data_IF_361853139994
#
_entry.id   IF_361853139994
#
_cell.length_a   1.000
_cell.length_b   1.000
_cell.length_c   1.000
_cell.angle_alpha   90.00
_cell.angle_beta   90.00
_cell.angle_gamma   90.00
#
_symmetry.space_group_name_H-M   'P 1'
#
loop_
_entity.id
_entity.type
_entity.pdbx_description
1 polymer ?
#
# COMPACT_ATOMS: atom_id res chain seq x y z
N UNK A 1 37.35 -13.38 36.66
CA UNK A 1 36.15 -11.92 35.96
C UNK A 1 36.55 -12.14 35.27
N UNK A 2 35.67 -13.00 34.17
CA UNK A 2 35.64 -13.42 32.39
C UNK A 2 35.10 -11.84 31.28
N UNK A 3 35.69 -11.41 30.78
CA UNK A 3 35.32 -10.48 29.58
C UNK A 3 35.91 -11.22 28.66
N UNK A 4 35.44 -12.10 27.60
CA UNK A 4 34.39 -11.53 26.31
C UNK A 4 35.15 -10.89 25.13
N UNK A 5 35.23 -11.95 24.03
CA UNK A 5 35.67 -11.38 22.87
C UNK A 5 34.90 -10.34 22.38
N UNK A 6 36.23 -9.72 21.52
CA UNK A 6 35.37 -8.94 20.13
C UNK A 6 35.76 -9.70 19.19
N UNK A 7 35.35 -10.23 18.49
CA UNK A 7 35.49 -10.50 16.73
C UNK A 7 34.36 -10.94 15.97
N UNK A 8 33.31 -10.14 15.86
CA UNK A 8 32.84 -9.90 14.36
C UNK A 8 33.20 -9.14 13.63
N UNK A 9 33.82 -10.11 12.56
CA UNK A 9 33.88 -9.58 11.27
C UNK A 9 32.98 -9.14 10.29
N UNK A 10 33.06 -8.16 9.42
CA UNK A 10 32.37 -7.48 8.27
C UNK A 10 31.83 -8.51 7.40
N UNK A 11 30.64 -8.90 7.39
CA UNK A 11 30.44 -9.38 5.70
C UNK A 11 29.21 -8.81 4.66
N UNK A 12 30.03 -8.34 3.84
CA UNK A 12 29.32 -7.40 3.05
C UNK A 12 28.78 -8.57 1.92
N UNK A 13 27.14 -8.42 1.70
CA UNK A 13 26.54 -9.16 0.84
C UNK A 13 25.32 -8.17 0.25
N UNK A 14 25.78 -7.74 -0.86
CA UNK A 14 25.02 -7.35 -1.74
C UNK A 14 24.21 -7.92 -2.57
N UNK A 15 23.06 -8.43 -2.59
CA UNK A 15 22.61 -9.00 -3.59
C UNK A 15 21.00 -8.54 -4.15
N UNK A 16 20.93 -7.50 -5.38
CA UNK A 16 20.04 -7.37 -6.24
C UNK A 16 19.71 -8.60 -7.13
N UNK A 17 18.38 -9.39 -6.61
CA UNK A 17 18.02 -10.29 -7.45
C UNK A 17 16.49 -10.02 -8.22
N UNK A 18 16.67 -9.59 -9.14
CA UNK A 18 15.61 -8.86 -10.26
C UNK A 18 15.23 -10.35 -11.20
N UNK A 19 14.83 -11.08 -11.34
CA UNK A 19 14.14 -12.20 -12.06
C UNK A 19 13.17 -12.47 -11.83
N UNK A 20 11.94 -12.38 -12.91
CA UNK A 20 10.83 -13.46 -13.24
C UNK A 20 10.32 -13.49 -14.76
N UNK A 21 11.14 -14.25 -15.47
CA UNK A 21 11.02 -14.59 -16.73
C UNK A 21 9.98 -16.39 -16.83
N UNK A 22 8.86 -16.33 -17.26
CA UNK A 22 7.77 -17.32 -17.99
C UNK A 22 7.78 -18.29 -17.22
N UNK A 23 6.13 -18.75 -17.08
CA UNK A 23 6.36 -19.91 -17.83
C UNK A 23 4.45 -20.02 -17.74
N UNK A 24 4.32 -20.99 -18.94
CA UNK A 24 2.34 -21.06 -19.29
C UNK A 24 2.21 -21.89 -18.38
N UNK A 25 0.06 -22.11 -17.87
CA UNK A 25 -0.40 -23.02 -17.36
C UNK A 25 -1.61 -23.07 -17.82
N UNK A 26 -2.16 -23.59 -19.38
CA UNK A 26 -3.44 -23.70 -18.96
C UNK A 26 -4.22 -25.01 -18.14
N UNK A 27 -5.15 -24.73 -17.71
CA UNK A 27 -5.76 -26.09 -17.17
C UNK A 27 -7.40 -25.78 -16.42
N UNK A 28 -7.95 -25.97 -17.25
CA UNK A 28 -9.43 -26.92 -16.97
C UNK A 28 -10.50 -26.30 -16.23
N UNK A 29 -11.09 -25.83 -16.60
CA UNK A 29 -12.94 -26.20 -16.10
C UNK A 29 -13.28 -27.21 -15.76
N UNK A 30 -14.41 -27.22 -14.64
CA UNK A 30 -15.33 -28.09 -14.39
C UNK A 30 -16.85 -27.28 -13.91
N UNK A 31 -17.74 -27.49 -13.99
CA UNK A 31 -19.15 -27.29 -14.22
C UNK A 31 -19.61 -28.00 -13.39
N UNK A 32 -20.19 -27.63 -12.51
CA UNK A 32 -21.40 -28.47 -11.44
C UNK A 32 -22.85 -27.28 -10.90
N UNK A 33 -23.58 -27.16 -11.21
CA UNK A 33 -24.89 -28.16 -11.56
C UNK A 33 -25.05 -27.65 -10.16
N UNK A 34 -26.51 -26.35 -9.62
CA UNK A 34 -27.64 -26.73 -9.52
C UNK A 34 -28.52 -27.14 -8.18
N UNK A 35 -28.46 -26.58 -7.68
CA UNK A 35 -29.43 -26.96 -6.06
C UNK A 35 -30.43 -26.01 -5.47
N UNK A 36 -31.79 -26.10 -6.59
CA UNK A 36 -32.66 -25.36 -5.90
C UNK A 36 -33.34 -26.15 -4.69
N UNK A 37 -33.92 -24.88 -3.58
CA UNK A 37 -34.29 -25.18 -2.44
C UNK A 37 -35.04 -23.84 -1.99
N UNK A 38 -36.82 -24.30 -2.05
CA UNK A 38 -37.57 -23.25 -1.71
C UNK A 38 -37.85 -23.50 -0.50
N UNK A 39 -37.46 -22.00 0.23
CA UNK A 39 -38.89 -22.02 1.68
C UNK A 39 -39.05 -20.37 1.60
N UNK A 40 -40.13 -19.71 1.54
CA UNK A 40 -41.02 -18.66 1.37
C UNK A 40 -41.68 -18.45 2.99
N UNK A 41 -40.53 -17.76 3.65
CA UNK A 41 -41.76 -17.19 4.71
C UNK A 41 -41.77 -15.84 4.94
N UNK A 42 -43.11 -15.13 4.60
CA UNK A 42 -43.42 -13.88 4.16
C UNK A 42 -43.10 -12.97 5.44
N UNK A 43 -42.46 -11.79 5.47
CA UNK A 43 -41.72 -10.86 5.98
C UNK A 43 -42.47 -9.77 5.43
N UNK A 44 -43.35 -9.51 6.23
CA UNK A 44 -44.24 -7.85 6.04
C UNK A 44 -43.05 -7.04 6.37
N UNK A 45 -42.89 -6.03 4.57
CA UNK A 45 -42.26 -5.13 4.69
C UNK A 45 -42.92 -3.83 4.71
N UNK A 46 -42.85 -2.81 5.99
CA UNK A 46 -43.29 -1.46 5.96
C UNK A 46 -42.06 -0.68 4.97
N UNK A 47 -43.07 -0.17 4.53
CA UNK A 47 -42.37 0.88 3.26
C UNK A 47 -42.84 2.24 4.20
N UNK A 48 -41.79 2.44 4.65
CA UNK A 48 -41.56 4.11 4.52
C UNK A 48 -41.03 4.67 3.80
N UNK A 49 -41.62 5.22 2.70
CA UNK A 49 -41.16 6.12 1.27
C UNK A 49 -40.43 7.21 2.25
N UNK A 50 -39.25 7.01 2.23
CA UNK A 50 -38.05 8.18 2.61
C UNK A 50 -38.13 9.03 1.49
N UNK A 51 -38.65 9.95 0.61
CA UNK A 51 -38.34 10.95 -0.22
C UNK A 51 -36.53 11.42 0.22
N UNK A 52 -35.70 10.82 -0.06
CA UNK A 52 -34.46 11.21 0.17
C UNK A 52 -34.40 12.16 -1.53
N UNK A 53 -34.13 13.69 -0.97
CA UNK A 53 -33.65 14.57 -2.03
C UNK A 53 -32.25 14.10 -2.67
N UNK A 54 -32.23 14.18 -3.99
CA UNK A 54 -31.10 13.57 -4.46
C UNK A 54 -29.63 14.02 -3.88
N UNK A 55 -28.90 13.99 -3.67
CA UNK A 55 -27.73 14.54 -3.20
C UNK A 55 -27.62 15.34 -4.11
N UNK A 56 -27.40 16.60 -4.01
CA UNK A 56 -26.91 17.71 -4.67
C UNK A 56 -25.16 17.71 -5.18
N UNK A 57 -25.10 17.23 -6.31
CA UNK A 57 -23.82 16.90 -7.28
C UNK A 57 -22.75 18.05 -6.80
N UNK A 58 -22.17 18.09 -5.87
CA UNK A 58 -20.94 18.54 -5.56
C UNK A 58 -20.18 18.86 -6.62
N UNK A 59 -20.14 19.77 -7.47
CA UNK A 59 -19.45 20.09 -8.36
C UNK A 59 -17.68 19.73 -7.63
N UNK A 60 -17.18 18.88 -7.91
CA UNK A 60 -16.25 18.76 -7.06
C UNK A 60 -14.84 19.45 -8.57
N UNK A 61 -14.57 20.20 -8.74
CA UNK A 61 -13.46 20.65 -9.39
C UNK A 61 -12.25 19.93 -8.91
N UNK A 62 -11.82 18.95 -10.08
CA UNK A 62 -11.21 17.92 -10.30
C UNK A 62 -9.66 18.87 -9.87
N UNK A 63 -9.30 18.84 -8.55
CA UNK A 63 -7.78 19.41 -8.35
C UNK A 63 -6.99 19.16 -9.23
N UNK A 64 -5.96 20.12 -9.78
CA UNK A 64 -5.03 19.93 -11.17
C UNK A 64 -3.56 19.25 -10.05
N UNK A 65 -2.68 18.99 -10.67
CA UNK A 65 -1.09 18.30 -10.43
C UNK A 65 -1.10 19.41 -9.11
N UNK A 66 -0.69 20.31 -9.83
CA UNK A 66 0.58 21.35 -9.41
C UNK A 66 0.11 21.72 -7.89
N UNK A 67 -1.94 21.71 -8.06
CA UNK A 67 -2.30 21.91 -6.26
C UNK A 67 -1.97 21.01 -5.25
N UNK A 68 -2.56 19.23 -6.22
CA UNK A 68 -2.46 18.52 -5.47
C UNK A 68 -0.85 18.30 -4.78
N UNK A 69 0.24 18.25 -5.28
CA UNK A 69 1.88 18.05 -5.18
C UNK A 69 2.01 19.77 -3.74
N UNK A 70 1.77 20.51 -3.95
CA UNK A 70 1.42 21.67 -2.87
C UNK A 70 0.64 21.35 -1.65
N UNK A 71 -0.65 20.49 -1.41
CA UNK A 71 -0.79 19.98 -1.03
C UNK A 71 -0.50 19.14 -0.03
N UNK A 72 0.69 17.94 -0.66
CA UNK A 72 1.23 17.19 0.16
C UNK A 72 2.68 17.55 0.76
N UNK A 73 3.30 18.39 0.06
CA UNK A 73 4.17 18.92 0.26
C UNK A 73 3.75 20.07 1.82
N UNK A 74 2.91 20.55 1.86
CA UNK A 74 2.54 21.84 2.74
C UNK A 74 2.48 20.70 3.88
N UNK A 75 1.36 19.94 3.73
CA UNK A 75 0.74 18.95 4.98
C UNK A 75 1.80 17.73 5.89
N UNK A 76 3.54 17.63 5.05
CA UNK A 76 4.62 17.14 5.14
C UNK A 76 5.24 18.38 6.47
N UNK A 77 5.14 19.42 5.41
CA UNK A 77 5.84 20.50 6.04
C UNK A 77 5.50 21.07 7.15
N UNK A 78 4.15 21.27 7.11
CA UNK A 78 3.34 21.82 9.12
C UNK A 78 3.10 20.47 9.97
N UNK A 79 3.39 19.29 9.47
CA UNK A 79 3.62 18.53 10.68
C UNK A 79 5.00 17.89 10.93
N UNK A 80 5.92 18.50 10.61
CA UNK A 80 7.48 18.13 10.57
C UNK A 80 7.81 18.22 12.08
N UNK A 81 7.50 19.11 13.02
CA UNK A 81 7.83 19.04 14.27
C UNK A 81 7.32 17.45 14.87
N UNK A 82 5.83 17.30 14.79
CA UNK A 82 5.42 16.21 15.39
C UNK A 82 5.89 14.82 14.33
N UNK A 83 6.28 14.85 13.30
CA UNK A 83 6.67 13.37 12.47
C UNK A 83 8.26 13.23 13.86
N UNK A 84 8.98 14.67 13.70
CA UNK A 84 10.23 14.40 14.59
C UNK A 84 10.23 13.42 15.92
N UNK A 85 9.31 14.57 16.00
CA UNK A 85 9.29 14.36 18.26
C UNK A 85 9.02 12.73 18.30
N UNK A 86 7.51 12.67 17.42
CA UNK A 86 6.61 10.95 17.45
C UNK A 86 8.25 9.57 17.23
N UNK A 87 8.88 10.52 16.00
CA UNK A 87 10.02 9.43 16.17
C UNK A 87 11.38 9.24 16.44
N UNK A 88 11.59 10.04 17.39
CA UNK A 88 12.63 10.39 18.84
C UNK A 88 11.90 9.86 19.91
N UNK A 89 10.76 9.89 20.10
CA UNK A 89 9.90 9.09 21.11
C UNK A 89 9.56 8.05 21.10
N UNK A 90 9.16 7.49 19.99
CA UNK A 90 8.29 6.33 19.82
C UNK A 90 8.76 5.20 18.76
N UNK A 91 9.49 5.91 17.83
CA UNK A 91 10.17 5.13 16.73
C UNK A 91 9.00 5.27 15.48
N UNK A 92 7.53 5.61 16.16
CA UNK A 92 6.77 5.80 14.75
C UNK A 92 6.03 7.39 15.05
N UNK A 93 5.40 7.62 13.68
CA UNK A 93 3.98 8.61 13.57
C UNK A 93 2.62 8.42 13.23
N UNK A 94 1.63 9.11 14.09
CA UNK A 94 0.48 8.58 13.36
C UNK A 94 -0.18 10.15 13.08
N UNK A 95 -0.55 10.34 11.95
CA UNK A 95 -1.20 11.38 11.90
C UNK A 95 -2.80 11.44 11.16
N UNK A 96 -3.55 11.41 11.30
CA UNK A 96 -4.81 11.73 10.45
C UNK A 96 -5.47 13.21 9.53
N UNK A 97 -6.01 12.69 8.75
CA UNK A 97 -6.73 13.34 7.92
C UNK A 97 -5.60 14.09 7.06
N UNK A 98 -4.11 13.89 6.64
CA UNK A 98 -3.20 13.94 6.21
C UNK A 98 -3.40 14.89 4.66
N UNK A 99 -4.06 14.47 3.70
CA UNK A 99 -4.43 15.51 2.83
C UNK A 99 -5.81 15.64 2.39
N UNK A 100 -7.06 15.29 3.28
CA UNK A 100 -8.06 15.60 3.37
C UNK A 100 -9.01 13.96 2.71
N UNK A 101 -10.28 14.47 2.93
CA UNK A 101 -11.08 13.46 2.54
C UNK A 101 -11.12 13.07 0.78
N UNK A 102 -11.51 14.49 0.47
CA UNK A 102 -11.21 14.63 -0.82
C UNK A 102 -9.87 13.66 -2.05
N UNK A 103 -9.01 13.96 -1.35
CA UNK A 103 -7.63 13.78 -1.93
C UNK A 103 -7.70 11.96 -1.98
N UNK A 104 -8.17 11.36 -0.36
CA UNK A 104 -7.69 10.11 -0.09
C UNK A 104 -8.86 9.58 -1.09
N UNK A 105 -10.38 9.81 -1.07
CA UNK A 105 -11.01 9.20 -1.87
C UNK A 105 -10.72 9.35 -3.41
N UNK A 106 -9.98 10.18 -4.18
CA UNK A 106 -9.35 10.34 -5.28
C UNK A 106 -8.46 9.01 -5.65
N UNK A 107 -7.53 9.25 -4.88
CA UNK A 107 -6.35 8.25 -4.38
C UNK A 107 -6.85 6.90 -4.53
N UNK A 108 -8.19 6.39 -3.24
CA UNK A 108 -8.70 5.12 -3.57
C UNK A 108 -9.12 4.60 -4.75
N UNK A 109 -10.06 5.58 -4.97
CA UNK A 109 -10.73 5.30 -6.48
C UNK A 109 -9.60 5.07 -7.87
N UNK A 110 -8.29 5.59 -7.99
CA UNK A 110 -7.21 5.26 -8.91
C UNK A 110 -6.63 3.91 -8.33
N UNK A 111 -6.71 3.61 -7.17
CA UNK A 111 -6.19 2.36 -6.84
C UNK A 111 -6.92 1.12 -7.04
N UNK A 112 -8.26 1.49 -7.03
CA UNK A 112 -9.55 0.33 -7.37
C UNK A 112 -9.40 0.41 -8.90
N UNK A 113 -9.22 1.08 -9.81
CA UNK A 113 -9.36 1.26 -11.58
C UNK A 113 -7.92 0.49 -11.81
N UNK A 114 -7.06 0.48 -11.29
CA UNK A 114 -5.34 -0.05 -11.57
C UNK A 114 -5.64 -1.81 -11.48
N UNK A 115 -6.45 -1.67 -10.16
CA UNK A 115 -6.74 -3.72 -9.81
C UNK A 115 -7.77 -4.05 -11.18
N UNK A 116 -9.13 -2.91 -11.15
CA UNK A 116 -9.82 -3.64 -12.57
C UNK A 116 -9.37 -3.47 -13.72
N UNK A 117 -8.45 -2.82 -14.08
CA UNK A 117 -7.42 -2.50 -15.02
C UNK A 117 -6.96 -4.14 -14.90
N UNK A 118 -6.06 -5.16 -14.54
CA UNK A 118 -5.34 -5.88 -14.20
C UNK A 118 -4.25 -5.33 -14.17
N UNK A 119 -3.71 -4.36 -14.16
CA UNK A 119 -2.45 -3.60 -13.59
C UNK A 119 -1.63 -3.99 -12.48
N UNK A 120 -2.49 -4.82 -11.35
CA UNK A 120 -1.71 -5.25 -10.27
C UNK A 120 -1.47 -6.78 -10.07
N UNK A 121 -0.58 -7.68 -9.28
CA UNK A 121 -0.03 -8.92 -9.22
C UNK A 121 -0.59 -9.18 -7.77
N UNK A 122 -0.66 -10.39 -7.59
CA UNK A 122 -1.11 -11.10 -6.62
C UNK A 122 -0.29 -10.96 -5.48
N UNK A 123 -0.25 -10.16 -4.42
CA UNK A 123 0.82 -9.57 -3.18
C UNK A 123 1.90 -11.12 -2.52
N UNK A 124 2.63 -11.03 -2.58
CA UNK A 124 3.54 -11.89 -1.94
C UNK A 124 3.80 -11.97 -0.82
N UNK A 125 4.32 -12.71 -0.38
CA UNK A 125 4.96 -12.97 1.25
C UNK A 125 6.00 -14.09 1.48
N UNK A 126 7.53 -14.06 2.35
CA UNK A 126 7.62 -15.50 2.45
C UNK A 126 7.33 -15.82 4.36
N UNK A 127 7.62 -17.13 4.17
CA UNK A 127 7.54 -17.20 6.06
C UNK A 127 8.78 -18.50 6.22
N UNK A 128 9.33 -18.86 7.39
CA UNK A 128 9.92 -19.58 7.54
C UNK A 128 9.18 -21.15 8.02
N UNK A 129 9.14 -22.06 6.83
CA UNK A 129 8.48 -23.60 6.99
C UNK A 129 9.43 -24.33 7.73
N UNK A 130 9.10 -25.17 8.88
CA UNK A 130 9.79 -25.41 10.38
C UNK A 130 10.30 -26.88 9.49
N UNK A 131 9.24 -27.35 8.85
CA UNK A 131 9.25 -28.96 8.21
C UNK A 131 10.84 -29.10 6.78
N UNK A 132 10.64 -27.90 6.42
CA UNK A 132 12.00 -27.99 5.57
C UNK A 132 12.67 -27.41 5.38
N UNK A 133 12.98 -26.70 6.70
CA UNK A 133 13.82 -25.57 6.84
C UNK A 133 14.47 -24.46 6.14
N UNK A 134 13.32 -24.44 5.11
CA UNK A 134 13.32 -22.94 4.28
C UNK A 134 12.76 -22.11 4.55
N UNK A 135 13.01 -20.95 3.57
CA UNK A 135 12.08 -19.82 3.34
C UNK A 135 10.91 -20.09 2.48
N UNK A 136 9.72 -20.50 2.52
CA UNK A 136 8.61 -20.51 1.34
C UNK A 136 8.05 -18.83 1.10
N UNK A 137 7.65 -18.90 -0.06
CA UNK A 137 6.90 -18.05 -0.89
C UNK A 137 5.86 -18.28 -1.16
N UNK A 138 4.77 -17.55 -0.67
CA UNK A 138 3.52 -18.20 -0.70
C UNK A 138 2.24 -16.33 -1.69
N UNK A 139 1.53 -17.12 -2.25
CA UNK A 139 0.68 -15.72 -2.95
C UNK A 139 -0.70 -15.33 -1.33
N UNK A 140 -0.16 -14.00 -1.06
CA UNK A 140 -1.27 -13.76 -0.30
C UNK A 140 -3.07 -13.57 -1.24
N UNK A 141 -3.79 -14.54 -0.56
CA UNK A 141 -5.03 -14.55 -1.00
C UNK A 141 -6.05 -13.08 -0.93
N UNK A 142 -6.37 -12.78 -2.37
CA UNK A 142 -7.39 -11.21 -2.65
C UNK A 142 -6.34 -9.85 -1.71
N UNK A 143 -4.94 -10.32 -1.93
CA UNK A 143 -4.42 -9.02 -1.68
C UNK A 143 -3.38 -8.78 -3.25
N UNK A 144 -3.60 -7.80 -3.68
CA UNK A 144 -2.93 -7.59 -4.91
C UNK A 144 -2.08 -6.23 -4.59
N UNK A 145 -0.66 -6.12 -5.20
CA UNK A 145 0.08 -5.28 -4.97
C UNK A 145 0.78 -4.60 -6.49
N UNK A 146 1.71 -3.48 -6.36
CA UNK A 146 2.15 -3.10 -7.45
C UNK A 146 3.57 -2.03 -6.97
N UNK A 147 4.10 -1.74 -7.29
CA UNK A 147 5.13 -0.72 -8.00
C UNK A 147 4.17 0.74 -8.53
N UNK A 148 3.76 1.65 -7.91
CA UNK A 148 4.11 2.87 -8.53
C UNK A 148 4.91 3.74 -9.17
N UNK A 149 5.55 3.28 -10.19
CA UNK A 149 6.51 3.89 -11.19
C UNK A 149 6.15 5.13 -12.02
N UNK A 150 5.07 5.68 -12.69
CA UNK A 150 4.58 6.41 -13.15
C UNK A 150 4.91 6.27 -14.47
N UNK A 151 5.41 7.37 -15.38
CA UNK A 151 5.29 7.22 -16.92
C UNK A 151 3.53 7.38 -17.56
N UNK A 152 3.95 7.05 -18.62
CA UNK A 152 2.44 7.97 -19.37
C UNK A 152 1.03 6.80 -19.25
N UNK A 153 1.35 5.48 -19.08
CA UNK A 153 0.31 4.69 -19.06
C UNK A 153 -0.27 5.06 -17.59
N UNK A 154 0.36 4.58 -16.71
CA UNK A 154 0.29 4.90 -15.29
C UNK A 154 -0.18 6.14 -14.35
N UNK A 155 0.26 7.12 -15.35
CA UNK A 155 -0.27 8.22 -14.74
C UNK A 155 -1.54 8.61 -15.47
N UNK A 156 -2.02 8.49 -16.27
CA UNK A 156 -3.20 8.31 -17.33
C UNK A 156 -4.42 7.89 -16.48
N UNK A 157 -4.05 6.58 -15.33
CA UNK A 157 -4.65 5.95 -14.65
C UNK A 157 -4.72 6.44 -13.56
N UNK A 158 -4.01 6.83 -12.78
CA UNK A 158 -3.65 6.52 -11.38
C UNK A 158 -2.48 8.21 -11.12
N UNK A 159 -2.64 9.11 -11.81
CA UNK A 159 -2.20 11.08 -11.63
C UNK A 159 -2.16 10.87 -10.20
N UNK A 160 -3.23 11.22 -9.09
CA UNK A 160 -3.02 11.53 -7.99
C UNK A 160 -2.36 10.73 -7.01
N UNK A 161 -2.10 9.01 -7.24
CA UNK A 161 -1.20 8.16 -6.65
C UNK A 161 0.23 8.44 -6.94
N UNK A 162 1.06 8.53 -8.24
CA UNK A 162 1.53 9.11 -8.68
C UNK A 162 2.16 9.76 -7.95
N UNK A 163 1.35 11.53 -7.88
CA UNK A 163 2.11 12.43 -7.76
C UNK A 163 2.15 12.23 -6.08
N UNK A 164 1.45 11.62 -5.42
CA UNK A 164 1.40 11.40 -3.52
C UNK A 164 3.17 10.29 -3.79
N UNK A 165 3.15 9.73 -4.15
CA UNK A 165 4.44 9.21 -4.43
C UNK A 165 5.59 10.07 -4.51
N UNK A 166 5.51 10.46 -5.49
CA UNK A 166 6.61 11.36 -5.67
C UNK A 166 6.99 12.58 -4.93
N UNK A 167 5.64 13.56 -4.47
CA UNK A 167 6.08 13.96 -3.77
C UNK A 167 6.20 13.98 -1.83
N UNK A 168 5.76 12.59 -1.53
CA UNK A 168 6.35 11.76 -0.31
C UNK A 168 7.80 11.41 -0.51
N UNK A 169 8.23 11.07 -1.62
CA UNK A 169 9.46 10.58 -1.78
C UNK A 169 10.33 12.03 -1.48
N UNK A 170 10.11 13.12 -2.15
CA UNK A 170 10.53 14.29 -1.74
C UNK A 170 11.02 15.16 -0.78
N UNK A 171 9.80 14.86 0.18
CA UNK A 171 9.35 15.94 1.20
C UNK A 171 9.75 15.22 2.85
N UNK A 172 9.77 13.50 2.61
CA UNK A 172 9.62 13.16 3.89
C UNK A 172 11.12 12.83 4.55
N UNK A 173 12.23 12.37 3.18
CA UNK A 173 13.55 12.20 3.71
C UNK A 173 14.60 13.17 4.19
N UNK A 174 13.80 14.53 3.76
CA UNK A 174 14.21 16.00 3.82
C UNK A 174 14.37 16.13 5.22
N UNK A 175 13.00 16.00 6.02
CA UNK A 175 12.84 15.79 7.59
C UNK A 175 13.69 14.76 8.21
N UNK A 176 13.32 13.97 7.71
CA UNK A 176 13.94 12.87 8.89
C UNK A 176 15.26 12.81 8.05
N UNK A 177 16.42 13.19 7.50
CA UNK A 177 17.56 13.46 8.16
C UNK A 177 18.05 14.41 8.25
N UNK A 178 16.78 16.12 8.12
CA UNK A 178 17.57 17.17 9.12
C UNK A 178 17.49 16.67 10.32
N UNK A 179 16.86 15.37 10.96
CA UNK A 179 16.38 14.87 12.08
C UNK A 179 17.19 14.29 12.79
N UNK A 180 17.63 13.20 11.78
CA UNK A 180 18.66 12.06 12.33
C UNK A 180 19.56 11.69 11.14
N UNK A 181 20.36 12.85 11.14
CA UNK A 181 21.69 12.65 9.90
C UNK A 181 21.98 10.94 9.29
N UNK A 182 22.15 10.30 10.66
CA UNK A 182 22.71 9.22 10.06
C UNK A 182 21.74 7.97 9.53
N UNK A 183 20.42 8.59 9.44
CA UNK A 183 19.22 7.63 8.83
C UNK A 183 19.83 7.52 7.23
N UNK A 184 20.33 8.99 6.77
CA UNK A 184 21.17 9.16 5.66
C UNK A 184 20.42 8.50 4.19
N UNK A 185 19.17 8.85 4.08
CA UNK A 185 17.98 8.35 3.66
C UNK A 185 18.38 8.87 2.13
N UNK A 186 18.22 8.36 1.35
CA UNK A 186 18.84 9.16 -0.36
C UNK A 186 17.53 9.18 -0.94
N UNK A 187 16.92 10.41 -2.15
CA UNK A 187 16.60 10.53 -3.01
C UNK A 187 16.15 9.22 -4.11
N UNK A 188 17.39 8.54 -4.27
CA UNK A 188 17.37 7.41 -5.41
C UNK A 188 17.18 6.11 -4.35
N UNK A 189 17.19 5.38 -2.68
CA UNK A 189 16.53 4.27 -2.50
C UNK A 189 15.67 4.55 -2.29
N UNK A 190 14.64 4.12 -2.72
CA UNK A 190 13.13 4.28 -2.32
C UNK A 190 12.43 3.46 -3.29
N UNK A 191 11.46 2.59 -2.47
CA UNK A 191 10.75 1.68 -2.97
C UNK A 191 9.36 2.35 -2.23
N UNK A 192 8.26 2.06 -3.21
CA UNK A 192 7.11 2.18 -2.96
C UNK A 192 6.40 0.92 -3.25
N UNK A 193 5.21 0.53 -2.54
CA UNK A 193 4.62 -0.07 -3.11
C UNK A 193 2.79 -0.05 -2.58
N UNK A 194 1.68 -0.05 -3.54
CA UNK A 194 0.43 0.27 -3.23
C UNK A 194 0.08 -0.96 -3.00
N UNK A 195 -0.81 -1.29 -2.27
CA UNK A 195 -1.85 -2.85 -1.75
C UNK A 195 -2.78 -2.35 -1.90
N UNK A 196 -3.86 -3.25 -2.62
CA UNK A 196 -5.32 -3.55 -2.39
C UNK A 196 -5.78 -4.44 -2.30
N UNK A 197 -6.58 -4.23 -1.00
CA UNK A 197 -7.06 -5.54 -0.27
C UNK A 197 -8.42 -5.92 -0.91
N UNK A 198 -8.87 -6.89 -1.39
CA UNK A 198 -10.28 -7.51 -1.96
C UNK A 198 -10.99 -7.56 -0.96
N UNK A 199 -10.88 -7.85 0.24
CA UNK A 199 -11.68 -8.61 1.83
C UNK A 199 -11.57 -9.74 1.76
N UNK A 200 -12.01 -10.67 2.30
CA UNK A 200 -11.98 -11.71 2.82
C UNK A 200 -11.55 -12.52 3.69
N UNK A 201 -10.40 -11.22 4.13
CA UNK A 201 -9.47 -11.24 4.94
C UNK A 201 -7.98 -11.92 4.35
N UNK A 202 -6.57 -11.72 5.14
CA UNK A 202 -5.63 -12.23 4.56
C UNK A 202 -4.49 -12.28 5.87
N UNK A 203 -3.58 -13.30 5.56
CA UNK A 203 -2.97 -13.52 6.69
C UNK A 203 -1.29 -12.39 6.42
N UNK A 204 -1.13 -11.73 7.98
CA UNK A 204 -0.02 -11.11 7.72
C UNK A 204 0.52 -11.94 9.40
N UNK A 205 1.56 -12.20 9.23
CA UNK A 205 2.57 -12.71 9.86
C UNK A 205 3.66 -11.71 10.64
N UNK A 206 3.90 -11.31 11.70
CA UNK A 206 4.83 -10.88 12.36
C UNK A 206 5.83 -10.64 11.56
N UNK A 207 6.73 -9.52 11.27
CA UNK A 207 7.58 -9.41 11.12
C UNK A 207 8.39 -8.05 10.87
N UNK A 208 9.70 -7.80 11.02
CA UNK A 208 10.39 -6.37 10.36
C UNK A 208 10.08 -6.58 9.03
N UNK A 209 10.26 -4.84 8.64
CA UNK A 209 10.41 -4.76 6.88
C UNK A 209 11.46 -4.87 6.44
N UNK A 210 12.66 -4.49 7.61
CA UNK A 210 14.08 -4.51 7.06
C UNK A 210 14.86 -5.63 7.82
N UNK A 211 14.36 -7.07 7.69
CA UNK A 211 14.88 -8.03 7.96
C UNK A 211 16.37 -8.56 7.30
N UNK A 212 16.60 -7.47 7.37
CA UNK A 212 18.11 -7.47 6.29
C UNK A 212 19.61 -7.84 7.21
#
# INVERSE_FOLDING_TARGET
PSNCGKCCRSVSSAQISSQAVVMNGKGMSKRTKTGQDKSSAGFKKTEKSVTSKPPEEASSSVEGPAAHLERIASAFKDRSEDIVSALKTRGYYIGDGLLGESALRAMRAEAVKLRELGLMTVGKSTRWNEEKQEVEVYDKDNVFTMQVEGGERQYAVAPRLVEYVVQVTRSLPAIVNAAFPQAALRDTHQTNKLAVCAGAGARYDKHYDNEG
#
